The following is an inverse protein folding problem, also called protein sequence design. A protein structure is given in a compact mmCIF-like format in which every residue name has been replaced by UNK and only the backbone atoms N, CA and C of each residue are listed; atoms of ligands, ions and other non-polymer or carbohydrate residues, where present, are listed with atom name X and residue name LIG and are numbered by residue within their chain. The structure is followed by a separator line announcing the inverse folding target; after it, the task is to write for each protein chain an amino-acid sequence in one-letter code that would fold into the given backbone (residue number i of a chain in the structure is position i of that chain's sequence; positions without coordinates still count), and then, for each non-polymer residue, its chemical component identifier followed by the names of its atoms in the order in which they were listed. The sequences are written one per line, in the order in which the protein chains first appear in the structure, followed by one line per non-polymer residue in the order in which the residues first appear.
data_IF_548219866679
#
_entry.id   IF_548219866679
#
_cell.length_a   1.000
_cell.length_b   1.000
_cell.length_c   1.000
_cell.angle_alpha   90.00
_cell.angle_beta   90.00
_cell.angle_gamma   90.00
#
_symmetry.space_group_name_H-M   'P 1'
#
loop_
_entity.id
_entity.type
_entity.pdbx_description
1 polymer ?
#
# COMPACT_ATOMS: atom_id res chain seq x y z
N UNK A 1 13.89 19.17 14.42
CA UNK A 1 15.36 19.90 13.29
C UNK A 1 14.35 19.96 12.25
N UNK A 2 14.22 21.69 11.60
CA UNK A 2 13.29 22.27 11.16
C UNK A 2 14.50 22.54 9.73
N UNK A 3 14.57 22.17 8.31
CA UNK A 3 15.07 22.70 7.27
C UNK A 3 15.16 24.18 7.38
N UNK A 4 16.21 24.56 6.63
CA UNK A 4 16.39 26.08 6.70
C UNK A 4 15.49 26.39 5.57
N UNK A 5 14.33 27.27 5.10
CA UNK A 5 13.54 28.09 4.23
C UNK A 5 14.09 27.70 3.01
N UNK A 6 13.96 27.01 1.87
CA UNK A 6 14.36 26.88 0.34
C UNK A 6 13.95 28.33 0.03
N UNK A 7 14.81 29.26 -0.42
CA UNK A 7 14.48 30.61 -1.48
C UNK A 7 13.50 30.21 -2.41
N UNK A 8 12.62 30.93 -3.09
CA UNK A 8 11.69 31.27 -3.83
C UNK A 8 12.32 30.13 -4.70
N UNK A 9 11.58 29.06 -5.21
CA UNK A 9 12.14 28.07 -6.43
C UNK A 9 11.47 29.23 -7.67
N UNK A 10 12.26 28.99 -8.95
CA UNK A 10 12.09 30.02 -9.73
C UNK A 10 10.56 28.97 -10.58
N UNK A 11 9.87 29.99 -11.02
CA UNK A 11 8.71 29.36 -11.55
C UNK A 11 9.10 28.71 -12.41
N UNK A 12 8.44 27.03 -13.16
CA UNK A 12 8.57 25.95 -13.68
C UNK A 12 7.97 26.25 -14.93
N UNK A 13 6.81 27.20 -15.05
CA UNK A 13 6.60 27.29 -16.66
C UNK A 13 6.93 28.51 -17.16
N UNK A 14 7.68 28.55 -18.51
CA UNK A 14 7.53 29.76 -19.39
C UNK A 14 6.76 30.62 -19.78
N UNK A 15 7.05 31.40 -19.89
CA UNK A 15 6.23 32.88 -20.20
C UNK A 15 5.21 32.77 -21.82
N UNK A 16 5.76 31.67 -22.08
CA UNK A 16 4.72 31.72 -23.83
C UNK A 16 3.51 30.86 -23.71
N UNK A 17 3.40 30.03 -22.21
CA UNK A 17 2.22 28.98 -21.96
C UNK A 17 1.00 30.33 -22.00
N UNK A 18 1.22 31.66 -21.68
CA UNK A 18 0.49 32.61 -21.72
C UNK A 18 0.41 33.78 -23.00
N UNK A 19 -0.70 33.48 -23.93
CA UNK A 19 -0.78 34.55 -25.20
C UNK A 19 0.24 35.92 -24.63
N UNK A 20 0.63 36.68 -25.85
CA UNK A 20 1.70 37.90 -25.32
C UNK A 20 1.52 38.69 -25.06
N UNK A 21 -0.02 39.13 -25.00
CA UNK A 21 -0.68 40.40 -24.51
C UNK A 21 -0.44 40.19 -22.66
N UNK A 22 -0.87 39.04 -22.28
CA UNK A 22 -0.60 38.50 -20.73
C UNK A 22 0.38 38.57 -20.08
N UNK A 23 2.04 38.16 -20.61
CA UNK A 23 3.19 37.63 -20.24
C UNK A 23 3.93 39.40 -19.36
N UNK A 24 3.58 40.57 -19.51
CA UNK A 24 4.01 41.74 -19.11
C UNK A 24 3.66 41.59 -17.79
N UNK A 25 2.66 41.07 -17.47
CA UNK A 25 1.49 40.63 -16.20
C UNK A 25 2.01 39.54 -15.27
N UNK A 26 2.99 39.01 -15.92
CA UNK A 26 3.98 37.66 -14.82
C UNK A 26 5.44 37.64 -14.90
N UNK A 27 5.94 38.28 -16.03
CA UNK A 27 7.20 38.44 -16.03
C UNK A 27 8.09 39.06 -14.77
N UNK A 28 9.02 38.24 -14.32
CA UNK A 28 9.36 38.57 -13.19
C UNK A 28 10.50 40.19 -13.33
N UNK A 29 10.53 40.54 -14.70
CA UNK A 29 11.30 41.45 -15.15
C UNK A 29 10.61 43.13 -15.40
N UNK A 30 9.54 42.22 -15.35
CA UNK A 30 7.95 43.45 -15.30
C UNK A 30 8.12 44.52 -14.35
N UNK A 31 7.57 45.83 -13.72
CA UNK A 31 7.61 46.43 -12.70
C UNK A 31 6.40 46.06 -11.63
N UNK A 32 6.73 45.86 -10.88
CA UNK A 32 5.88 45.17 -9.51
C UNK A 32 4.46 45.82 -9.81
N UNK A 33 4.15 47.25 -10.08
CA UNK A 33 2.67 47.50 -10.38
C UNK A 33 2.08 46.61 -11.09
N UNK A 34 2.58 46.10 -12.30
CA UNK A 34 1.83 45.54 -13.52
C UNK A 34 1.89 44.08 -12.89
N UNK A 35 2.66 43.36 -12.34
CA UNK A 35 2.22 41.86 -11.48
C UNK A 35 1.73 41.85 -10.72
N UNK A 36 0.71 42.92 -9.97
CA UNK A 36 0.46 43.12 -8.49
C UNK A 36 -1.21 43.37 -9.45
N UNK A 37 -1.35 43.79 -10.47
CA UNK A 37 -2.34 43.96 -11.38
C UNK A 37 -2.78 42.27 -11.77
N UNK A 38 -1.96 41.33 -12.31
CA UNK A 38 -2.15 39.82 -12.50
C UNK A 38 -2.89 39.65 -11.53
N UNK A 39 -1.66 39.51 -10.53
CA UNK A 39 -1.55 38.85 -8.98
C UNK A 39 -3.28 38.95 -8.35
N UNK A 40 -3.82 40.67 -8.22
CA UNK A 40 -5.06 40.87 -8.00
C UNK A 40 -6.58 40.26 -8.85
N UNK A 41 -5.85 39.64 -9.97
CA UNK A 41 -6.81 38.95 -10.87
C UNK A 41 -7.91 40.45 -11.69
N UNK A 42 -7.01 41.36 -11.85
CA UNK A 42 -7.58 42.48 -12.68
C UNK A 42 -7.39 42.75 -14.13
N UNK A 43 -6.80 41.69 -14.90
CA UNK A 43 -6.24 41.66 -15.85
C UNK A 43 -7.54 41.02 -16.93
N UNK A 44 -8.21 41.61 -17.68
CA UNK A 44 -9.21 40.44 -18.79
C UNK A 44 -8.43 39.26 -19.23
N UNK A 45 -8.31 38.16 -18.37
CA UNK A 45 -7.82 36.88 -19.05
C UNK A 45 -9.28 36.38 -19.01
N UNK A 46 -8.81 34.86 -20.24
CA UNK A 46 -9.68 33.78 -19.74
C UNK A 46 -9.57 33.02 -18.74
N UNK A 47 -10.59 31.71 -18.26
CA UNK A 47 -10.08 30.96 -17.19
C UNK A 47 -9.41 30.50 -16.97
N UNK A 48 -8.72 29.44 -18.20
CA UNK A 48 -7.24 28.90 -17.93
C UNK A 48 -6.29 29.67 -17.76
N UNK A 49 -6.12 30.97 -18.24
CA UNK A 49 -4.81 31.82 -18.72
C UNK A 49 -5.09 32.69 -16.93
N UNK A 50 -6.39 33.07 -16.47
CA UNK A 50 -6.22 33.47 -14.98
C UNK A 50 -6.08 32.64 -14.00
N UNK A 51 -6.23 31.56 -13.96
CA UNK A 51 -5.40 30.10 -13.31
C UNK A 51 -4.15 30.29 -13.49
N UNK A 52 -3.69 29.89 -14.52
CA UNK A 52 -1.95 29.88 -15.06
C UNK A 52 -1.31 31.05 -14.44
N UNK A 53 -2.49 32.31 -14.75
CA UNK A 53 -1.70 33.53 -14.24
C UNK A 53 -1.05 33.52 -12.81
N UNK A 54 -2.12 33.38 -12.44
CA UNK A 54 -1.77 33.72 -10.23
C UNK A 54 -0.78 32.46 -10.01
N UNK A 55 -0.96 31.31 -10.69
CA UNK A 55 0.06 29.95 -10.46
C UNK A 55 1.25 30.62 -10.16
N UNK A 56 1.81 31.51 -11.67
CA UNK A 56 3.35 32.18 -11.73
C UNK A 56 3.33 32.80 -10.96
N UNK A 57 2.59 33.73 -10.77
CA UNK A 57 2.88 34.62 -9.95
C UNK A 57 2.75 34.25 -7.82
N UNK A 58 2.67 33.21 -8.27
CA UNK A 58 2.85 32.17 -6.64
C UNK A 58 4.74 31.88 -6.49
N UNK A 59 5.27 32.30 -7.25
CA UNK A 59 6.82 32.06 -7.34
C UNK A 59 7.44 33.88 -7.40
N UNK A 60 6.42 34.47 -7.70
CA UNK A 60 7.13 36.29 -7.70
C UNK A 60 8.86 36.37 -6.41
N UNK A 61 9.32 37.37 -7.14
CA UNK A 61 10.06 37.68 -5.74
C UNK A 61 9.70 38.26 -5.09
N UNK A 62 8.58 39.34 -4.82
CA UNK A 62 8.09 40.39 -4.13
C UNK A 62 7.00 39.57 -3.41
N UNK A 63 7.57 39.68 -2.44
CA UNK A 63 6.12 38.55 -0.99
C UNK A 63 5.04 39.17 -1.31
N UNK A 64 4.75 40.26 -1.42
CA UNK A 64 3.44 41.03 -1.85
C UNK A 64 2.22 40.47 -2.69
N UNK A 65 3.37 40.20 -3.82
CA UNK A 65 2.93 39.97 -5.30
C UNK A 65 2.58 38.04 -5.21
N UNK A 66 3.38 37.52 -4.43
CA UNK A 66 3.19 36.05 -4.60
C UNK A 66 1.29 35.94 -3.84
N UNK A 67 1.62 36.67 -2.52
CA UNK A 67 0.74 36.56 -1.47
C UNK A 67 -0.28 36.58 -1.65
N UNK A 68 -0.83 38.29 -2.33
CA UNK A 68 -2.06 38.46 -3.32
C UNK A 68 -2.20 37.14 -3.89
N UNK A 69 -1.66 36.81 -5.24
CA UNK A 69 -1.92 35.63 -6.22
C UNK A 69 -2.44 34.34 -5.36
N UNK A 70 -1.65 34.06 -4.35
CA UNK A 70 -2.22 32.83 -3.36
C UNK A 70 -3.40 32.95 -3.49
N UNK A 71 -3.73 34.41 -2.87
CA UNK A 71 -5.21 34.57 -1.94
C UNK A 71 -6.02 34.85 -3.16
N UNK A 72 -5.60 35.18 -4.16
CA UNK A 72 -7.00 35.33 -5.74
C UNK A 72 -6.47 34.33 -5.78
N UNK A 73 -6.21 33.34 -5.80
CA UNK A 73 -6.19 31.96 -6.83
C UNK A 73 -7.51 31.18 -5.82
N UNK A 74 -7.07 31.30 -4.81
CA UNK A 74 -8.14 30.55 -3.55
C UNK A 74 -9.53 31.33 -3.84
N UNK A 75 -9.29 32.52 -4.35
CA UNK A 75 -10.54 33.13 -3.90
C UNK A 75 -11.28 33.44 -5.56
N UNK A 76 -10.83 32.37 -6.15
CA UNK A 76 -11.19 32.87 -7.71
C UNK A 76 -12.96 32.81 -7.43
N UNK A 77 -13.84 33.32 -8.48
CA UNK A 77 -15.29 33.05 -8.20
C UNK A 77 -15.42 31.40 -8.94
N UNK A 78 -16.72 30.78 -8.26
CA UNK A 78 -16.66 29.27 -8.61
C UNK A 78 -16.82 28.94 -10.34
N UNK A 79 -17.40 30.13 -11.20
CA UNK A 79 -17.86 30.06 -12.39
C UNK A 79 -16.49 30.20 -13.25
N UNK A 80 -15.17 31.15 -12.46
CA UNK A 80 -14.16 30.79 -13.31
C UNK A 80 -13.24 29.62 -12.86
N UNK A 81 -13.44 29.15 -11.76
CA UNK A 81 -12.62 27.65 -11.83
C UNK A 81 -13.51 26.84 -12.01
N UNK A 82 -14.31 26.65 -12.30
CA UNK A 82 -15.22 25.43 -12.80
C UNK A 82 -15.04 24.85 -14.30
N UNK A 83 -14.30 26.28 -14.97
CA UNK A 83 -14.14 26.36 -16.39
C UNK A 83 -12.63 26.17 -16.37
N UNK A 84 -11.74 26.98 -15.69
CA UNK A 84 -10.07 26.41 -15.46
C UNK A 84 -10.07 24.97 -15.21
N UNK A 85 -10.50 24.55 -14.33
CA UNK A 85 -10.02 23.11 -13.85
C UNK A 85 -10.61 22.21 -14.60
N UNK A 86 -11.54 22.24 -15.62
CA UNK A 86 -12.35 21.63 -16.68
C UNK A 86 -11.12 21.44 -18.01
N UNK A 87 -11.26 22.79 -18.00
CA UNK A 87 -9.71 22.78 -19.33
C UNK A 87 -9.14 21.68 -19.73
N UNK A 88 -9.12 21.00 -20.36
CA UNK A 88 -8.27 19.62 -21.47
C UNK A 88 -6.47 20.12 -21.61
N UNK A 89 -6.41 21.48 -21.75
CA UNK A 89 -5.48 22.04 -22.51
C UNK A 89 -4.78 22.85 -21.08
N UNK A 90 -5.62 23.05 -20.00
CA UNK A 90 -4.48 23.15 -18.69
C UNK A 90 -3.05 22.77 -18.30
N UNK A 91 -2.31 23.38 -17.82
CA UNK A 91 -1.03 22.90 -17.60
C UNK A 91 -1.05 22.08 -16.29
N UNK A 92 -0.56 21.11 -16.13
CA UNK A 92 -1.04 19.71 -15.45
C UNK A 92 -0.22 20.32 -13.71
N UNK A 93 1.09 21.48 -14.14
CA UNK A 93 1.83 21.51 -12.45
C UNK A 93 0.41 22.45 -11.55
N UNK A 94 -0.56 23.65 -13.16
CA UNK A 94 -1.57 24.60 -12.74
C UNK A 94 -2.52 23.69 -12.05
N UNK A 95 -3.12 22.44 -12.21
CA UNK A 95 -3.54 21.72 -11.88
C UNK A 95 -3.45 20.80 -10.52
N UNK A 96 -1.64 20.78 -10.30
CA UNK A 96 -1.64 20.33 -9.11
C UNK A 96 -1.24 21.65 -8.19
N UNK A 97 -1.07 22.20 -8.34
CA UNK A 97 -1.57 23.72 -7.74
C UNK A 97 -2.73 23.80 -7.11
N UNK A 98 -3.78 23.77 -7.59
CA UNK A 98 -4.92 24.05 -7.52
C UNK A 98 -5.41 23.10 -6.62
N UNK A 99 -5.44 21.37 -6.73
CA UNK A 99 -5.53 20.75 -6.13
C UNK A 99 -5.16 20.38 -4.45
N UNK A 100 -3.56 21.57 -4.27
CA UNK A 100 -3.29 21.73 -3.08
C UNK A 100 -4.25 22.48 -2.60
N UNK A 101 -4.37 23.74 -3.28
CA UNK A 101 -4.93 24.82 -2.92
C UNK A 101 -6.35 25.05 -2.53
N UNK A 102 -7.25 24.17 -3.06
CA UNK A 102 -8.91 23.73 -2.90
C UNK A 102 -9.29 22.46 -2.08
N UNK A 103 -7.94 21.80 -1.35
CA UNK A 103 -7.65 19.88 -0.89
C UNK A 103 -9.54 20.12 -0.08
N UNK A 104 -9.81 21.31 0.62
CA UNK A 104 -10.65 21.36 1.51
C UNK A 104 -12.62 21.24 0.62
N UNK A 105 -12.27 21.66 -0.74
CA UNK A 105 -13.49 21.61 -1.67
C UNK A 105 -13.77 20.85 -2.51
N UNK A 106 -14.44 19.65 -2.09
CA UNK A 106 -14.68 18.25 -2.84
C UNK A 106 -15.04 18.49 -4.09
N UNK A 107 -16.30 19.65 -4.40
CA UNK A 107 -16.67 19.83 -5.84
C UNK A 107 -15.80 20.66 -7.08
N UNK A 108 -14.30 20.88 -6.18
CA UNK A 108 -13.00 21.08 -7.21
C UNK A 108 -12.26 20.00 -7.71
N UNK A 109 -11.78 19.43 -6.05
CA UNK A 109 -11.62 17.84 -6.15
C UNK A 109 -11.83 16.77 -7.58
N UNK A 110 -13.22 16.63 -7.54
CA UNK A 110 -13.54 15.71 -8.82
C UNK A 110 -14.15 16.94 -10.01
N UNK A 111 -13.80 17.91 -10.11
CA UNK A 111 -12.98 18.55 -11.37
C UNK A 111 -12.60 18.13 -11.53
N UNK A 112 -10.71 18.30 -10.66
CA UNK A 112 -9.82 17.99 -11.02
C UNK A 112 -9.50 16.33 -11.61
N UNK A 113 -10.23 15.38 -10.56
CA UNK A 113 -9.97 13.76 -10.92
C UNK A 113 -10.50 13.34 -12.03
N UNK A 114 -11.69 14.31 -12.70
CA UNK A 114 -12.31 13.96 -14.24
C UNK A 114 -11.54 15.05 -15.06
N UNK A 115 -10.45 15.80 -14.84
CA UNK A 115 -9.67 16.21 -15.91
C UNK A 115 -8.52 15.19 -15.97
N UNK A 116 -8.32 14.94 -17.36
CA UNK A 116 -7.26 13.88 -18.10
C UNK A 116 -5.83 14.31 -17.77
N UNK A 117 -5.85 15.72 -17.82
CA UNK A 117 -4.68 16.71 -17.52
C UNK A 117 -3.90 16.74 -15.86
N UNK A 118 -4.95 16.09 -15.71
CA UNK A 118 -4.28 16.03 -14.13
C UNK A 118 -3.33 15.45 -13.78
N UNK A 119 -1.89 15.36 -13.33
CA UNK A 119 -1.05 14.08 -13.10
C UNK A 119 -1.66 13.24 -12.29
N UNK A 120 -0.99 11.60 -12.19
CA UNK A 120 -1.35 10.68 -11.69
C UNK A 120 -0.70 10.83 -10.11
N UNK A 121 -0.01 11.54 -9.77
CA UNK A 121 0.45 11.74 -8.28
C UNK A 121 -0.37 12.58 -7.58
N UNK A 122 -0.94 13.91 -8.27
CA UNK A 122 -2.37 14.46 -7.51
C UNK A 122 -3.15 13.76 -7.42
N UNK A 123 -3.64 12.98 -8.54
CA UNK A 123 -5.10 12.09 -8.25
C UNK A 123 -4.92 11.22 -7.23
N UNK A 124 -3.58 10.71 -6.56
CA UNK A 124 -3.40 9.89 -5.46
C UNK A 124 -2.89 10.35 -4.34
N UNK A 125 -2.57 11.87 -4.04
CA UNK A 125 -2.96 12.85 -3.00
C UNK A 125 -4.36 12.97 -2.82
N UNK A 126 -5.01 13.26 -3.83
CA UNK A 126 -6.15 13.24 -3.53
C UNK A 126 -7.29 12.31 -3.43
N UNK A 127 -6.77 11.49 -3.91
CA UNK A 127 -6.98 10.01 -2.99
C UNK A 127 -7.67 9.55 -1.96
N UNK A 128 -6.06 10.03 -1.28
CA UNK A 128 -5.56 9.63 0.17
C UNK A 128 -6.28 10.74 1.42
N UNK A 129 -7.22 11.90 0.95
CA UNK A 129 -8.42 12.41 1.60
C UNK A 129 -9.57 11.70 1.95
N UNK A 130 -9.99 12.24 2.85
CA UNK A 130 -11.13 11.02 4.20
C UNK A 130 -12.62 11.88 3.40
N UNK A 131 -12.55 11.55 2.08
CA UNK A 131 -13.79 12.26 1.17
C UNK A 131 -14.75 11.05 0.16
N UNK A 132 -15.51 10.01 0.98
CA UNK A 132 -16.13 8.84 -0.07
C UNK A 132 -16.59 9.10 -1.68
N UNK A 133 -16.97 10.52 -1.52
CA UNK A 133 -17.43 10.58 -3.32
C UNK A 133 -16.06 10.67 -3.82
N UNK A 134 -14.91 10.95 -3.72
CA UNK A 134 -14.05 11.08 -4.48
C UNK A 134 -13.02 9.68 -4.54
N UNK A 135 -13.14 9.31 -3.48
CA UNK A 135 -12.78 7.54 -3.85
C UNK A 135 -13.05 6.76 -4.63
N UNK A 136 -14.65 6.96 -4.38
CA UNK A 136 -15.54 6.15 -5.39
C UNK A 136 -15.15 6.32 -6.85
N UNK A 137 -15.24 8.09 -7.14
CA UNK A 137 -15.11 8.30 -8.28
C UNK A 137 -13.32 8.43 -9.01
N UNK A 138 -12.27 7.81 -8.08
CA UNK A 138 -11.10 7.87 -8.42
C UNK A 138 -11.27 6.45 -8.45
N UNK A 139 -11.75 5.33 -7.97
CA UNK A 139 -12.12 3.64 -7.90
C UNK A 139 -12.69 3.84 -9.89
N UNK A 140 -12.74 4.39 -10.00
CA UNK A 140 -14.17 4.35 -11.77
C UNK A 140 -13.01 4.24 -12.74
N UNK A 141 -11.67 5.09 -12.40
CA UNK A 141 -10.73 5.58 -13.34
C UNK A 141 -9.55 4.22 -13.49
N UNK A 142 -9.95 3.48 -14.13
CA UNK A 142 -9.18 1.89 -14.63
C UNK A 142 -7.72 2.31 -14.98
N UNK A 143 -7.82 3.45 -16.28
CA UNK A 143 -6.48 3.56 -16.35
C UNK A 143 -5.48 4.07 -15.52
N UNK A 144 -6.05 4.69 -15.03
CA UNK A 144 -5.09 5.61 -14.04
C UNK A 144 -4.76 4.43 -12.64
N UNK A 145 -5.25 3.48 -12.09
CA UNK A 145 -5.40 2.95 -11.48
C UNK A 145 -4.11 1.51 -11.93
N UNK A 146 -4.08 1.44 -13.16
CA UNK A 146 -3.13 0.66 -13.67
C UNK A 146 -1.87 1.23 -13.91
N UNK A 147 -1.63 2.73 -14.13
CA UNK A 147 -1.22 3.43 -14.92
C UNK A 147 0.19 3.63 -13.51
N UNK A 148 -0.43 4.21 -12.25
CA UNK A 148 0.20 4.48 -11.60
C UNK A 148 -0.26 3.94 -9.65
N UNK A 149 0.15 3.18 -9.53
CA UNK A 149 0.32 2.25 -8.06
C UNK A 149 -0.18 2.77 -6.50
N UNK A 150 0.27 4.06 -6.70
CA UNK A 150 0.29 4.62 -5.28
C UNK A 150 -1.40 5.02 -5.11
N UNK A 151 -2.13 5.37 -6.08
CA UNK A 151 -3.52 5.63 -6.35
C UNK A 151 -4.12 4.55 -5.51
N UNK A 152 -3.89 3.34 -6.24
CA UNK A 152 -4.44 1.97 -5.58
C UNK A 152 -4.02 1.92 -4.15
N UNK A 153 -2.64 2.08 -3.52
CA UNK A 153 -2.38 2.33 -2.33
C UNK A 153 -2.93 3.06 -1.49
N UNK A 154 -3.69 4.64 -1.95
CA UNK A 154 -4.18 5.36 -1.40
C UNK A 154 -5.75 4.81 -1.03
N UNK A 155 -6.34 4.30 -1.98
CA UNK A 155 -7.53 3.79 -1.60
C UNK A 155 -7.73 2.92 -0.91
N UNK A 156 -6.77 1.56 -0.93
CA UNK A 156 -6.65 0.58 -0.04
C UNK A 156 -6.43 1.16 1.69
N UNK A 157 -5.74 2.10 1.68
CA UNK A 157 -5.24 2.77 3.04
C UNK A 157 -6.29 3.76 3.86
N UNK A 158 -6.82 4.35 2.56
CA UNK A 158 -7.94 5.18 3.31
C UNK A 158 -9.07 4.89 3.81
N UNK A 159 -9.71 5.20 4.70
CA UNK A 159 -10.67 5.14 6.10
C UNK A 159 -12.08 5.84 5.37
N UNK A 160 -11.82 6.36 4.35
CA UNK A 160 -12.77 6.83 3.40
C UNK A 160 -13.75 5.82 2.36
N UNK A 161 -13.09 4.68 2.58
CA UNK A 161 -12.91 4.04 1.07
C UNK A 161 -13.83 2.85 1.63
N UNK A 162 -15.04 2.41 0.89
CA UNK A 162 -15.88 1.57 1.42
C UNK A 162 -15.19 0.02 0.62
N UNK A 163 -15.22 -0.59 2.03
CA UNK A 163 -14.89 -2.16 1.45
C UNK A 163 -14.96 -3.04 0.55
N UNK A 164 -16.32 -2.97 0.07
CA UNK A 164 -16.54 -3.26 -1.38
C UNK A 164 -15.81 -2.73 -2.75
N UNK A 165 -15.65 -1.34 -2.45
CA UNK A 165 -14.65 -0.19 -3.57
C UNK A 165 -13.33 -0.71 -3.63
N UNK A 166 -12.63 -1.20 -2.07
CA UNK A 166 -11.28 -2.04 -1.63
C UNK A 166 -11.37 -3.26 -2.88
N UNK A 167 -12.32 -4.01 -2.59
CA UNK A 167 -11.99 -5.44 -3.32
C UNK A 167 -11.78 -5.41 -4.37
N UNK A 168 -13.14 -4.46 -5.30
CA UNK A 168 -13.19 -4.24 -6.78
C UNK A 168 -12.43 -3.45 -7.16
N UNK A 169 -11.79 -2.84 -6.74
CA UNK A 169 -10.68 -2.23 -7.35
C UNK A 169 -9.30 -3.02 -7.18
N UNK A 170 -9.17 -3.91 -5.89
CA UNK A 170 -8.43 -4.94 -5.97
C UNK A 170 -8.12 -5.94 -6.63
N UNK A 171 -9.56 -6.64 -7.00
CA UNK A 171 -9.91 -7.66 -7.57
C UNK A 171 -9.35 -7.44 -9.11
N UNK A 172 -10.16 -6.58 -9.77
CA UNK A 172 -9.97 -5.38 -11.04
C UNK A 172 -8.15 -5.12 -11.45
N UNK A 173 -7.34 -5.05 -10.50
CA UNK A 173 -5.86 -4.60 -10.59
C UNK A 173 -5.36 -5.85 -10.60
N UNK A 174 -5.83 -7.22 -10.13
CA UNK A 174 -5.26 -8.38 -9.88
C UNK A 174 -5.52 -9.55 -11.15
N UNK A 175 -6.95 -8.80 -12.31
CA UNK A 175 -7.17 -9.68 -12.83
C UNK A 175 -6.61 -8.81 -14.46
N UNK A 176 -5.90 -7.68 -13.97
CA UNK A 176 -5.29 -7.05 -15.05
C UNK A 176 -3.79 -7.15 -15.05
N UNK A 177 -3.30 -8.26 -13.99
CA UNK A 177 -1.72 -7.91 -14.06
C UNK A 177 -0.93 -7.48 -13.26
N UNK A 178 -1.30 -6.35 -12.33
CA UNK A 178 -0.85 -5.65 -11.21
C UNK A 178 -0.56 -6.16 -9.76
N UNK A 179 0.78 -6.61 -9.73
CA UNK A 179 1.50 -6.82 -8.64
C UNK A 179 1.91 -6.08 -7.22
N UNK A 180 1.01 -5.89 -6.21
CA UNK A 180 1.16 -5.23 -5.14
C UNK A 180 1.05 -6.15 -3.62
N UNK A 181 2.24 -7.32 -3.81
CA UNK A 181 2.31 -8.25 -3.00
C UNK A 181 2.02 -7.54 -1.42
N UNK A 182 2.58 -6.17 -1.27
CA UNK A 182 3.21 -5.80 0.33
C UNK A 182 1.78 -5.75 0.69
N UNK A 183 0.84 -5.28 -0.01
CA UNK A 183 -1.08 -5.07 0.65
C UNK A 183 -1.77 -6.10 0.94
N UNK A 184 -1.81 -6.47 1.75
CA UNK A 184 -2.90 -7.39 2.62
C UNK A 184 -4.04 -7.78 2.04
N UNK A 185 -4.68 -6.63 1.23
CA UNK A 185 -5.80 -6.44 0.76
C UNK A 185 -5.64 -7.15 -0.21
N UNK A 186 -4.43 -7.32 -1.25
CA UNK A 186 -4.35 -7.42 -2.54
C UNK A 186 -3.73 -8.60 -2.49
N UNK A 187 -3.27 -9.20 -1.24
CA UNK A 187 -3.13 -10.50 -1.57
C UNK A 187 -4.39 -11.41 -1.31
N UNK A 188 -5.28 -11.13 -0.25
CA UNK A 188 -6.47 -11.55 -0.33
C UNK A 188 -7.18 -11.52 -1.58
N UNK A 189 -7.21 -10.41 -2.43
CA UNK A 189 -7.65 -10.21 -3.75
C UNK A 189 -7.21 -11.65 -4.33
N UNK A 190 -5.84 -11.57 -4.63
CA UNK A 190 -5.11 -12.62 -5.65
C UNK A 190 -5.63 -14.07 -5.37
N UNK A 191 -6.26 -14.59 -3.59
CA UNK A 191 -6.69 -15.70 -3.66
C UNK A 191 -8.21 -15.56 -3.69
N UNK A 192 -8.71 -14.82 -3.59
CA UNK A 192 -10.34 -14.60 -4.69
C UNK A 192 -10.16 -14.48 -5.92
N UNK A 193 -9.66 -13.90 -6.85
CA UNK A 193 -9.61 -14.30 -8.29
C UNK A 193 -8.73 -15.36 -8.74
N UNK A 194 -7.68 -15.50 -8.08
CA UNK A 194 -6.43 -16.80 -9.42
C UNK A 194 -6.55 -18.04 -8.17
N UNK A 195 -7.41 -17.75 -7.61
CA UNK A 195 -7.31 -19.14 -6.39
C UNK A 195 -5.91 -19.27 -5.58
N UNK A 196 -5.59 -20.32 -5.01
CA UNK A 196 -4.90 -20.76 -4.59
C UNK A 196 -3.61 -20.45 -5.20
N UNK A 197 -2.34 -20.00 -5.06
CA UNK A 197 -1.35 -19.40 -5.32
C UNK A 197 -0.14 -20.66 -5.48
N UNK A 198 0.46 -20.82 -6.17
CA UNK A 198 1.86 -21.83 -6.55
C UNK A 198 2.08 -22.05 -5.62
N UNK A 199 2.57 -21.28 -4.40
CA UNK A 199 3.64 -21.08 -3.61
C UNK A 199 2.81 -21.63 -2.27
N UNK A 200 1.57 -20.79 -2.17
CA UNK A 200 0.10 -21.38 -1.01
C UNK A 200 -0.22 -23.36 -1.36
N UNK A 201 -0.35 -23.58 -2.95
CA UNK A 201 -0.35 -25.13 -3.35
C UNK A 201 1.09 -26.21 -2.53
N UNK A 202 2.08 -25.28 -3.23
CA UNK A 202 3.50 -26.18 -3.13
C UNK A 202 3.36 -25.82 -1.45
N UNK A 203 2.91 -24.86 -0.42
CA UNK A 203 3.15 -25.14 1.37
C UNK A 203 2.35 -25.96 1.79
N UNK A 204 1.28 -26.27 1.18
CA UNK A 204 -0.09 -27.09 1.52
C UNK A 204 0.26 -28.30 0.93
N UNK A 205 0.93 -28.85 0.16
CA UNK A 205 1.22 -30.19 -0.66
C UNK A 205 2.77 -30.61 0.66
N UNK A 206 3.19 -29.65 0.77
CA UNK A 206 5.02 -29.37 1.69
C UNK A 206 3.94 -29.98 3.20
N UNK A 207 3.05 -29.86 3.73
CA UNK A 207 2.99 -29.69 5.03
C UNK A 207 1.64 -30.46 5.00
N UNK A 208 1.17 -31.26 3.89
CA UNK A 208 0.47 -32.72 3.59
C UNK A 208 1.25 -33.42 3.72
N UNK A 209 2.35 -33.97 3.16
CA UNK A 209 3.80 -34.28 3.28
C UNK A 209 3.79 -34.82 4.32
N UNK A 210 4.95 -33.94 4.90
CA UNK A 210 4.89 -33.50 6.41
C UNK A 210 4.30 -34.43 7.38
N UNK A 211 3.14 -34.12 7.31
CA UNK A 211 1.52 -35.10 8.15
C UNK A 211 1.84 -36.05 7.77
N UNK A 212 1.82 -36.97 6.76
CA UNK A 212 2.09 -38.41 6.21
C UNK A 212 3.33 -39.06 6.79
N UNK A 213 4.19 -38.20 6.66
CA UNK A 213 5.44 -39.05 6.86
C UNK A 213 5.01 -39.10 8.80
N UNK A 214 4.93 -37.99 9.09
CA UNK A 214 4.42 -38.29 10.35
C UNK A 214 3.56 -39.34 11.07
N UNK A 215 2.64 -39.46 10.09
CA UNK A 215 1.26 -40.65 10.38
C UNK A 215 2.29 -42.00 9.63
N UNK A 216 3.04 -41.95 8.92
CA UNK A 216 3.42 -43.07 8.70
C UNK A 216 4.91 -43.83 9.61
N UNK A 217 5.45 -42.67 10.43
CA UNK A 217 6.17 -42.89 11.19
C UNK A 217 5.63 -43.34 12.28
N UNK A 218 4.40 -42.79 12.82
CA UNK A 218 3.53 -43.52 13.95
C UNK A 218 2.88 -44.84 13.59
N UNK A 219 2.42 -45.27 12.40
CA UNK A 219 2.03 -46.56 12.01
C UNK A 219 3.31 -47.45 12.37
N UNK A 220 4.48 -47.33 11.80
CA UNK A 220 5.97 -48.38 11.83
C UNK A 220 5.95 -48.54 13.38
N UNK A 221 5.74 -46.88 14.56
CA UNK A 221 6.06 -47.35 15.42
C UNK A 221 4.98 -48.31 15.91
N UNK A 222 3.71 -48.69 15.94
CA UNK A 222 2.52 -49.31 16.05
C UNK A 222 2.98 -50.61 15.83
N UNK A 223 3.24 -50.91 14.57
CA UNK A 223 3.83 -52.14 13.79
C UNK A 223 4.48 -52.88 14.74
N UNK A 224 5.62 -52.23 14.98
CA UNK A 224 6.87 -53.09 15.87
C UNK A 224 6.52 -53.11 16.96
N UNK A 225 5.16 -52.86 17.60
CA UNK A 225 5.04 -52.96 19.64
C UNK A 225 5.75 -52.26 20.15
N UNK A 226 5.97 -50.89 20.01
CA UNK A 226 5.98 -49.96 20.87
C UNK A 226 5.29 -48.79 21.02
N UNK A 227 4.28 -49.35 21.30
CA UNK A 227 3.30 -48.54 21.88
C UNK A 227 2.85 -49.61 23.25
N UNK A 228 2.73 -48.03 24.41
CA UNK A 228 2.56 -48.80 26.13
C UNK A 228 1.14 -49.38 26.31
N UNK A 229 0.40 -49.55 25.54
CA UNK A 229 -1.06 -50.07 25.12
C UNK A 229 -1.22 -52.06 25.57
N UNK A 230 0.15 -52.29 25.44
CA UNK A 230 0.17 -53.58 25.20
C UNK A 230 0.96 -53.72 27.54
N UNK A 231 1.31 -53.20 28.21
CA UNK A 231 1.41 -53.45 28.98
C UNK A 231 0.81 -53.32 30.42
N UNK A 232 -1.00 -52.70 30.34
CA UNK A 232 -1.97 -52.66 31.06
C UNK A 232 -2.63 -53.74 31.21
N UNK A 233 -2.33 -54.91 30.64
CA UNK A 233 -3.43 -55.77 30.77
C UNK A 233 -3.06 -57.19 31.37
N UNK A 234 -1.66 -57.86 31.64
CA UNK A 234 -1.30 -58.47 32.39
C UNK A 234 -0.35 -58.45 34.15
N UNK A 235 -1.02 -58.05 34.67
CA UNK A 235 -0.60 -57.93 35.94
C UNK A 235 -1.32 -58.90 36.81
N UNK A 236 -1.63 -60.04 36.54
CA UNK A 236 -2.32 -60.90 37.42
C UNK A 236 -1.30 -62.23 37.25
N UNK A 237 0.24 -62.52 37.54
CA UNK A 237 0.87 -63.36 37.73
C UNK A 237 1.23 -63.89 39.14
N UNK A 238 0.63 -64.92 39.78
CA UNK A 238 0.99 -65.99 40.58
C UNK A 238 2.32 -66.29 40.48
N UNK A 239 3.16 -66.59 41.76
CA UNK A 239 4.78 -66.64 41.94
C UNK A 239 5.72 -67.66 41.83
N UNK A 240 5.74 -68.31 40.20
CA UNK A 240 6.55 -69.32 39.47
C UNK A 240 6.88 -69.08 38.46
N UNK A 241 6.86 -68.27 37.51
CA UNK A 241 7.68 -67.71 36.01
C UNK A 241 8.37 -66.83 36.24
N UNK A 242 9.80 -66.71 37.71
CA UNK A 242 10.66 -65.54 37.26
C UNK A 242 12.11 -66.50 36.94
N UNK A 243 11.94 -67.31 35.78
CA UNK A 243 13.32 -67.74 35.49
C UNK A 243 13.52 -68.01 33.89
N UNK A 244 12.87 -66.97 32.86
CA UNK A 244 12.89 -66.76 31.58
C UNK A 244 13.18 -64.98 31.09
N UNK A 245 12.91 -64.20 31.39
CA UNK A 245 12.72 -62.98 30.95
C UNK A 245 13.64 -62.26 31.07
N UNK A 246 14.94 -62.26 31.34
CA UNK A 246 16.52 -61.60 31.15
C UNK A 246 16.83 -61.10 29.73
N UNK A 247 16.11 -61.19 28.49
CA UNK A 247 17.06 -61.19 27.23
C UNK A 247 16.78 -59.79 26.57
N UNK A 248 15.85 -59.10 27.02
CA UNK A 248 15.27 -57.70 25.98
C UNK A 248 15.26 -56.05 26.66
N UNK A 249 16.01 -56.29 27.50
CA UNK A 249 15.90 -54.66 27.97
C UNK A 249 16.98 -53.68 27.23
N UNK A 250 16.26 -53.30 26.36
CA UNK A 250 17.11 -52.20 25.49
C UNK A 250 17.88 -51.36 26.04
N UNK A 251 19.57 -50.93 25.98
CA UNK A 251 19.79 -50.24 27.10
C UNK A 251 19.97 -48.51 26.43
N UNK A 252 20.01 -47.85 27.13
CA UNK A 252 19.40 -46.54 27.57
C UNK A 252 20.17 -45.85 26.07
N UNK A 253 21.80 -46.40 25.45
CA UNK A 253 22.29 -46.03 24.61
C UNK A 253 21.26 -46.90 23.07
N UNK A 254 20.93 -47.50 23.10
CA UNK A 254 19.79 -47.98 22.42
C UNK A 254 18.71 -47.25 21.85
N UNK A 255 18.09 -46.76 23.22
CA UNK A 255 16.48 -46.28 23.35
C UNK A 255 17.11 -44.66 22.71
N UNK A 256 18.14 -44.09 22.61
CA UNK A 256 18.51 -42.74 22.28
C UNK A 256 18.60 -42.86 21.38
N UNK A 257 19.45 -43.75 20.37
CA UNK A 257 20.13 -43.72 19.18
C UNK A 257 18.33 -43.86 18.15
N UNK A 258 17.06 -44.49 18.72
CA UNK A 258 16.35 -45.00 18.34
C UNK A 258 15.17 -43.50 18.09
N UNK A 259 15.43 -42.57 19.15
CA UNK A 259 14.60 -41.29 18.65
C UNK A 259 14.83 -40.42 17.53
N UNK A 260 14.02 -39.57 17.21
CA UNK A 260 13.85 -38.59 16.46
C UNK A 260 14.90 -36.89 16.79
N UNK A 261 15.06 -36.65 16.06
CA UNK A 261 16.54 -35.46 16.49
C UNK A 261 15.74 -34.68 17.39
N UNK A 262 14.20 -34.06 17.65
CA UNK A 262 13.77 -33.41 17.79
C UNK A 262 13.53 -33.93 19.56
N UNK A 263 13.27 -35.44 19.54
CA UNK A 263 13.36 -36.00 20.94
C UNK A 263 14.20 -35.83 21.76
N UNK A 264 14.96 -36.31 20.93
CA UNK A 264 17.18 -36.18 21.37
C UNK A 264 16.79 -35.05 22.12
N UNK A 265 16.69 -34.07 21.62
CA UNK A 265 16.71 -32.56 22.02
C UNK A 265 15.90 -32.56 23.08
N UNK A 266 14.47 -32.98 23.60
CA UNK A 266 14.10 -32.87 24.49
C UNK A 266 14.50 -33.34 25.44
N UNK A 267 14.79 -34.58 25.31
CA UNK A 267 15.37 -35.56 26.05
C UNK A 267 16.59 -34.82 27.17
N UNK A 268 17.46 -34.81 26.39
CA UNK A 268 18.84 -34.22 26.83
C UNK A 268 18.13 -32.83 27.70
N UNK A 269 16.97 -31.82 27.30
CA UNK A 269 17.12 -31.03 28.00
C UNK A 269 16.28 -31.24 28.93
N UNK A 270 15.13 -32.39 29.61
CA UNK A 270 14.35 -32.75 30.51
C UNK A 270 15.65 -33.17 31.68
N UNK A 271 16.08 -34.35 31.41
CA UNK A 271 16.71 -35.13 32.15
C UNK A 271 18.28 -34.51 32.10
N UNK A 272 18.44 -33.55 32.99
CA UNK A 272 19.51 -32.85 33.51
C UNK A 272 19.96 -33.95 34.69
N UNK A 273 20.24 -35.14 34.71
CA UNK A 273 21.16 -35.68 36.10
C UNK A 273 21.97 -36.69 35.40
N UNK A 274 23.98 -36.93 36.01
CA UNK A 274 24.98 -37.58 35.57
C UNK A 274 24.56 -38.86 35.26
N UNK A 275 23.60 -39.12 34.56
CA UNK A 275 24.08 -40.92 33.82
C UNK A 275 24.27 -40.90 32.47
N UNK A 276 24.35 -39.04 31.64
CA UNK A 276 24.33 -39.26 30.43
C UNK A 276 25.73 -38.71 29.90
N UNK A 277 26.64 -38.93 30.83
CA UNK A 277 27.97 -38.41 30.97
C UNK A 277 28.80 -39.48 30.84
N UNK A 278 29.06 -40.57 31.14
CA UNK A 278 29.83 -41.80 30.90
C UNK A 278 29.58 -42.78 29.32
#
# INVERSE_FOLDING_TARGET
MTEPGAGPSACPLPLDVLPANFQKHVDPKAPVPLRMMGAKALVPMGPKDMATALFMLTFDADDTVRQTAVNSAAGLPDRILAVALRDEAADPQVLDYYAAALGEKPEYLEMLILNPSTPDETVGRIAALPHERITELVSQNQLRLLRHDPIVRALVTNPATRPVTVDNVTDFCVRSGLVLADLPAFQAARKRVLGTTADEAAALAAAAAAQAEEAAAEQALEEMGATDAARDAEDRETPEQEAAAEGKRLTIAQKISKLSIAKKIEWANKKGNKEVRT
#
